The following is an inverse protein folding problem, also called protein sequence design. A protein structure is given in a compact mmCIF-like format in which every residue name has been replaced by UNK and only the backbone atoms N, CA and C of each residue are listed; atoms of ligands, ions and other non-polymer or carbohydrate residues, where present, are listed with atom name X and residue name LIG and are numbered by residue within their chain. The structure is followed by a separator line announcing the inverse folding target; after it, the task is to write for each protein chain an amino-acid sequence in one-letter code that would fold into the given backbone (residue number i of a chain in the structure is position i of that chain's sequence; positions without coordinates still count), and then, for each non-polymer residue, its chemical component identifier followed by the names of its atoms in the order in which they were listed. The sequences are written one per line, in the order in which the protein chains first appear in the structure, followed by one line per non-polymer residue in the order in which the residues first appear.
data_IF_119398566662
#
_entry.id   IF_119398566662
#
_cell.length_a   1.000
_cell.length_b   1.000
_cell.length_c   1.000
_cell.angle_alpha   90.00
_cell.angle_beta   90.00
_cell.angle_gamma   90.00
#
_symmetry.space_group_name_H-M   'P 1'
#
loop_
_entity.id
_entity.type
_entity.pdbx_description
1 polymer ?
#
# COMPACT_ATOMS: atom_id res chain seq x y z
N UNK A 1 59.64 -32.46 -42.43
CA UNK A 1 59.23 -32.82 -41.45
C UNK A 1 58.93 -31.11 -40.65
N UNK A 2 59.61 -30.41 -39.73
CA UNK A 2 58.22 -29.36 -39.43
C UNK A 2 57.72 -28.06 -40.09
N UNK A 3 58.64 -27.91 -41.52
CA UNK A 3 57.66 -27.48 -42.18
C UNK A 3 56.55 -27.85 -42.95
N UNK A 4 56.68 -29.34 -43.66
CA UNK A 4 55.72 -30.07 -43.56
C UNK A 4 54.27 -29.99 -42.57
N UNK A 5 54.78 -29.81 -41.49
CA UNK A 5 53.71 -30.35 -40.73
C UNK A 5 53.00 -28.69 -40.04
N UNK A 6 53.68 -27.75 -40.12
CA UNK A 6 52.88 -26.53 -40.21
C UNK A 6 52.25 -26.23 -41.72
N UNK A 7 52.31 -26.64 -42.67
CA UNK A 7 51.67 -26.52 -43.87
C UNK A 7 50.09 -27.14 -43.52
N UNK A 8 50.65 -28.20 -43.46
CA UNK A 8 49.27 -29.74 -42.93
C UNK A 8 48.31 -28.69 -41.78
N UNK A 9 49.16 -28.03 -40.78
CA UNK A 9 47.94 -27.52 -39.82
C UNK A 9 47.34 -25.75 -40.47
N UNK A 10 48.18 -25.37 -41.42
CA UNK A 10 47.47 -24.51 -42.08
C UNK A 10 46.24 -24.89 -42.99
N UNK A 11 46.61 -25.96 -43.61
CA UNK A 11 45.41 -26.66 -44.32
C UNK A 11 44.08 -27.17 -43.77
N UNK A 12 44.42 -27.40 -42.34
CA UNK A 12 43.27 -28.14 -41.83
C UNK A 12 42.79 -26.54 -40.90
N UNK A 13 43.22 -25.02 -40.68
CA UNK A 13 42.67 -23.84 -40.18
C UNK A 13 41.58 -23.31 -41.37
N UNK A 14 42.11 -23.38 -42.43
CA UNK A 14 41.77 -22.62 -43.47
C UNK A 14 40.32 -23.72 -44.02
N UNK A 15 40.11 -24.86 -43.89
CA UNK A 15 39.29 -25.92 -44.23
C UNK A 15 38.00 -25.43 -43.08
N UNK A 16 38.51 -25.83 -41.72
CA UNK A 16 37.88 -25.32 -40.59
C UNK A 16 37.15 -23.67 -40.78
N UNK A 17 37.94 -22.93 -41.19
CA UNK A 17 37.45 -21.75 -41.24
C UNK A 17 36.09 -21.20 -42.40
N UNK A 18 36.70 -21.83 -43.47
CA UNK A 18 35.96 -22.34 -44.62
C UNK A 18 34.61 -22.83 -44.36
N UNK A 19 34.32 -24.03 -43.48
CA UNK A 19 33.18 -24.87 -43.27
C UNK A 19 32.46 -23.87 -42.07
N UNK A 20 32.95 -23.52 -40.88
CA UNK A 20 32.43 -21.87 -40.41
C UNK A 20 31.74 -20.61 -41.21
N UNK A 21 32.38 -20.69 -42.17
CA UNK A 21 31.73 -19.78 -43.02
C UNK A 21 30.56 -20.28 -43.91
N UNK A 22 30.50 -21.48 -44.52
CA UNK A 22 29.36 -22.02 -44.91
C UNK A 22 28.26 -21.64 -44.76
N UNK A 23 27.34 -22.47 -45.75
CA UNK A 23 25.88 -22.28 -45.42
C UNK A 23 24.91 -23.62 -44.36
N UNK A 24 26.25 -24.66 -44.67
CA UNK A 24 26.08 -26.13 -43.43
C UNK A 24 26.11 -25.97 -42.24
N UNK A 25 27.32 -24.80 -42.09
CA UNK A 25 27.16 -24.28 -40.96
C UNK A 25 26.13 -23.32 -39.97
N UNK A 26 26.43 -22.21 -40.74
CA UNK A 26 25.41 -21.08 -40.51
C UNK A 26 24.09 -21.36 -40.39
N UNK A 27 23.60 -22.11 -41.47
CA UNK A 27 22.26 -22.22 -41.34
C UNK A 27 21.62 -22.70 -40.43
N UNK A 28 22.16 -23.89 -40.23
CA UNK A 28 21.94 -24.48 -38.86
C UNK A 28 21.74 -23.60 -37.54
N UNK A 29 22.64 -23.06 -37.16
CA UNK A 29 22.99 -21.93 -36.00
C UNK A 29 21.93 -20.95 -35.99
N UNK A 30 22.41 -20.41 -36.91
CA UNK A 30 20.88 -19.50 -36.89
C UNK A 30 19.69 -20.21 -36.92
N UNK A 31 19.46 -21.14 -37.90
CA UNK A 31 17.75 -21.24 -37.55
C UNK A 31 17.66 -21.67 -36.20
N UNK A 32 18.50 -22.33 -35.41
CA UNK A 32 18.47 -22.76 -34.07
C UNK A 32 18.27 -20.82 -33.02
N UNK A 33 18.64 -20.13 -33.09
CA UNK A 33 19.36 -18.73 -32.56
C UNK A 33 17.88 -17.91 -32.80
N UNK A 34 17.26 -18.12 -33.85
CA UNK A 34 16.31 -17.37 -34.12
C UNK A 34 15.09 -18.55 -33.76
N UNK A 35 15.00 -19.63 -33.34
CA UNK A 35 13.86 -20.15 -32.37
C UNK A 35 14.02 -20.39 -31.48
N UNK A 36 15.25 -20.14 -30.67
CA UNK A 36 15.65 -20.42 -29.38
C UNK A 36 15.43 -18.80 -28.66
N UNK A 37 15.71 -17.94 -29.25
CA UNK A 37 16.44 -16.18 -28.45
C UNK A 37 15.13 -15.65 -28.08
N UNK A 38 14.06 -16.21 -28.45
CA UNK A 38 12.87 -15.45 -27.52
C UNK A 38 12.86 -15.08 -26.24
N UNK A 39 13.31 -16.24 -25.51
CA UNK A 39 12.88 -16.49 -23.89
C UNK A 39 14.57 -15.70 -22.89
N UNK A 40 15.70 -15.38 -23.75
CA UNK A 40 16.77 -14.37 -23.33
C UNK A 40 16.32 -13.03 -23.08
N UNK A 41 16.30 -12.65 -22.18
CA UNK A 41 16.70 -11.24 -21.71
C UNK A 41 17.88 -10.84 -21.62
N UNK A 42 17.76 -9.62 -21.04
CA UNK A 42 19.35 -8.66 -20.81
C UNK A 42 19.33 -8.33 -19.49
N UNK A 43 19.04 -9.09 -19.13
CA UNK A 43 19.17 -9.36 -17.17
C UNK A 43 20.30 -9.84 -16.86
N UNK A 44 20.93 -9.50 -15.56
CA UNK A 44 22.11 -10.36 -14.76
C UNK A 44 21.67 -11.74 -14.22
N UNK A 45 20.55 -12.23 -14.03
CA UNK A 45 20.47 -13.40 -13.28
C UNK A 45 19.69 -14.31 -15.12
N UNK A 46 20.10 -15.48 -14.50
CA UNK A 46 20.16 -16.35 -15.70
C UNK A 46 18.95 -17.34 -15.22
N UNK A 47 17.69 -17.87 -16.37
CA UNK A 47 16.51 -18.61 -16.27
C UNK A 47 17.20 -20.12 -15.98
N UNK A 48 16.51 -20.86 -15.65
CA UNK A 48 16.78 -22.36 -15.52
C UNK A 48 16.58 -22.73 -17.31
N UNK A 49 15.65 -22.32 -17.74
CA UNK A 49 15.52 -22.45 -19.43
C UNK A 49 16.83 -22.21 -20.48
N UNK A 50 17.51 -21.43 -19.80
CA UNK A 50 18.38 -21.28 -20.60
C UNK A 50 19.59 -21.90 -20.65
N UNK A 51 19.68 -23.02 -19.41
CA UNK A 51 20.70 -24.14 -19.68
C UNK A 51 20.43 -25.15 -20.09
N UNK A 52 18.99 -25.55 -20.42
CA UNK A 52 18.06 -26.47 -21.01
C UNK A 52 18.54 -26.28 -22.98
N UNK A 53 18.10 -25.34 -23.07
CA UNK A 53 18.53 -24.65 -24.60
C UNK A 53 20.05 -24.59 -24.89
N UNK A 54 20.59 -24.10 -24.39
CA UNK A 54 22.80 -24.09 -24.04
C UNK A 54 23.10 -25.79 -24.32
N UNK A 55 21.81 -26.61 -23.60
CA UNK A 55 22.39 -28.04 -23.90
C UNK A 55 22.11 -28.29 -25.06
N UNK A 56 21.24 -27.89 -25.86
CA UNK A 56 20.33 -28.37 -27.06
C UNK A 56 21.69 -27.74 -27.77
N UNK A 57 21.77 -26.91 -27.53
CA UNK A 57 22.99 -26.06 -28.62
C UNK A 57 24.41 -26.76 -28.59
N UNK A 58 25.08 -27.17 -27.62
CA UNK A 58 25.83 -27.71 -27.95
C UNK A 58 25.76 -29.35 -28.49
N UNK A 59 24.85 -29.86 -28.37
CA UNK A 59 24.78 -31.15 -29.10
C UNK A 59 24.31 -30.74 -30.49
N UNK A 60 23.82 -29.57 -31.18
CA UNK A 60 23.54 -29.15 -32.42
C UNK A 60 25.44 -28.58 -32.72
N UNK A 61 25.81 -28.52 -32.13
CA UNK A 61 27.51 -27.71 -32.60
C UNK A 61 28.41 -28.97 -32.50
N UNK A 62 28.15 -30.49 -31.26
CA UNK A 62 28.74 -31.37 -31.59
C UNK A 62 28.90 -31.73 -32.80
N UNK A 63 27.12 -32.47 -32.86
CA UNK A 63 26.88 -32.83 -34.60
C UNK A 63 27.23 -32.62 -35.77
N UNK A 64 27.12 -31.32 -35.73
CA UNK A 64 27.64 -30.19 -37.19
C UNK A 64 29.07 -30.68 -37.55
N UNK A 65 29.80 -30.58 -36.06
CA UNK A 65 31.41 -30.64 -36.21
C UNK A 65 31.90 -32.06 -36.29
N UNK A 66 31.35 -33.26 -35.68
CA UNK A 66 31.58 -34.23 -36.19
C UNK A 66 30.99 -35.17 -37.08
N UNK A 67 30.15 -34.55 -38.02
CA UNK A 67 30.02 -34.60 -39.54
C UNK A 67 30.76 -34.07 -40.34
N UNK A 68 31.23 -33.18 -40.59
CA UNK A 68 32.30 -32.63 -41.06
C UNK A 68 33.39 -32.83 -40.73
N UNK A 69 34.06 -33.16 -39.73
CA UNK A 69 35.31 -33.64 -39.36
C UNK A 69 35.52 -35.36 -40.14
N UNK A 70 34.04 -35.85 -40.18
CA UNK A 70 34.13 -37.04 -40.48
C UNK A 70 34.30 -37.01 -42.05
N UNK A 71 33.86 -36.50 -42.93
CA UNK A 71 33.46 -36.29 -44.23
C UNK A 71 35.16 -36.18 -44.78
N UNK A 72 35.41 -34.59 -44.26
CA UNK A 72 37.26 -34.49 -44.68
C UNK A 72 37.79 -35.16 -44.29
N UNK A 73 37.74 -35.97 -42.95
CA UNK A 73 38.69 -36.99 -42.58
C UNK A 73 39.58 -36.64 -41.62
N UNK A 74 39.43 -35.24 -40.81
CA UNK A 74 40.44 -34.82 -39.89
C UNK A 74 39.91 -35.42 -38.91
N UNK A 75 40.99 -35.84 -37.90
CA UNK A 75 41.03 -36.33 -36.67
C UNK A 75 40.87 -35.25 -35.78
N UNK A 76 40.65 -35.53 -34.21
CA UNK A 76 40.51 -35.22 -33.23
C UNK A 76 41.42 -34.64 -32.68
N UNK A 77 42.50 -34.95 -32.58
CA UNK A 77 44.23 -34.47 -32.57
C UNK A 77 44.58 -33.33 -33.49
N UNK A 78 44.26 -33.47 -34.98
CA UNK A 78 44.73 -32.48 -36.16
C UNK A 78 43.52 -31.40 -35.69
N UNK A 79 42.44 -31.55 -35.04
CA UNK A 79 41.41 -30.78 -35.06
C UNK A 79 41.79 -29.46 -33.91
N UNK A 80 42.36 -30.12 -32.70
CA UNK A 80 42.84 -29.94 -31.26
C UNK A 80 44.20 -29.25 -31.78
N UNK A 81 44.96 -29.10 -32.43
CA UNK A 81 46.34 -28.68 -33.07
C UNK A 81 45.83 -27.33 -33.80
N UNK A 82 44.77 -27.51 -34.66
CA UNK A 82 44.43 -26.39 -35.50
C UNK A 82 44.13 -25.58 -34.59
N UNK A 83 43.34 -25.60 -33.75
CA UNK A 83 42.45 -25.18 -32.91
C UNK A 83 43.37 -24.17 -31.55
N UNK A 84 44.52 -25.03 -31.49
CA UNK A 84 45.43 -23.91 -30.62
C UNK A 84 46.66 -23.03 -31.27
N UNK A 85 46.72 -23.49 -32.88
CA UNK A 85 47.68 -22.72 -33.41
C UNK A 85 47.60 -21.59 -33.95
N UNK A 86 48.20 -20.24 -33.67
CA UNK A 86 48.58 -19.00 -33.92
C UNK A 86 47.34 -18.27 -35.09
N UNK A 87 47.30 -19.43 -35.85
CA UNK A 87 46.50 -18.89 -37.21
C UNK A 87 44.91 -19.04 -36.97
N UNK A 88 44.52 -19.43 -36.13
CA UNK A 88 42.99 -19.82 -35.21
C UNK A 88 42.67 -18.22 -34.86
N UNK A 89 43.86 -17.92 -34.06
CA UNK A 89 43.61 -16.76 -33.12
C UNK A 89 43.93 -15.52 -34.02
N UNK A 90 43.93 -15.15 -35.78
CA UNK A 90 43.59 -14.31 -35.97
C UNK A 90 42.68 -12.99 -36.29
N UNK A 91 42.38 -11.69 -35.76
CA UNK A 91 41.24 -11.42 -35.29
C UNK A 91 39.76 -11.62 -36.49
N UNK A 92 39.86 -12.07 -38.04
CA UNK A 92 39.28 -12.88 -38.83
C UNK A 92 38.68 -13.91 -38.52
N UNK A 93 39.50 -14.51 -37.59
CA UNK A 93 38.54 -15.75 -37.11
C UNK A 93 37.84 -16.22 -35.93
N UNK A 94 38.19 -14.81 -35.35
CA UNK A 94 37.48 -14.54 -33.91
C UNK A 94 35.76 -14.57 -33.95
N UNK A 95 35.48 -13.96 -34.92
CA UNK A 95 33.96 -14.00 -34.68
C UNK A 95 32.92 -14.82 -35.42
N UNK A 96 34.30 -15.78 -36.52
CA UNK A 96 33.60 -16.85 -36.99
C UNK A 96 33.67 -18.68 -36.29
N UNK A 97 34.41 -18.53 -34.91
CA UNK A 97 34.22 -19.04 -33.72
C UNK A 97 33.65 -19.08 -32.49
N UNK A 98 32.94 -17.83 -32.43
CA UNK A 98 32.52 -16.85 -31.69
C UNK A 98 31.12 -18.32 -31.31
N UNK A 99 30.51 -18.78 -32.37
CA UNK A 99 29.38 -19.54 -31.97
C UNK A 99 30.19 -20.92 -31.55
N UNK A 100 30.99 -21.32 -31.82
CA UNK A 100 31.87 -22.69 -31.18
C UNK A 100 32.19 -22.13 -30.06
N UNK A 101 32.69 -21.66 -29.89
CA UNK A 101 33.06 -20.76 -28.66
C UNK A 101 31.97 -21.14 -27.77
N UNK A 102 30.89 -20.41 -27.94
CA UNK A 102 29.65 -20.54 -27.41
C UNK A 102 29.40 -22.10 -26.78
N UNK A 103 29.77 -22.82 -27.70
CA UNK A 103 29.30 -23.93 -26.94
C UNK A 103 29.77 -24.60 -25.54
N UNK A 104 30.84 -23.95 -25.24
CA UNK A 104 31.90 -24.46 -23.96
C UNK A 104 31.50 -22.77 -23.05
N UNK A 105 31.42 -21.87 -23.66
CA UNK A 105 31.43 -20.53 -22.57
C UNK A 105 29.98 -20.64 -22.77
N UNK A 106 28.96 -20.38 -21.85
CA UNK A 106 27.92 -20.31 -21.42
C UNK A 106 27.61 -18.71 -21.39
N UNK A 107 28.12 -18.07 -21.02
CA UNK A 107 28.07 -16.11 -21.20
C UNK A 107 28.06 -15.86 -22.64
N UNK A 108 29.49 -15.94 -23.20
CA UNK A 108 29.41 -15.96 -24.83
C UNK A 108 27.66 -16.59 -25.22
N UNK A 109 26.93 -17.67 -25.17
CA UNK A 109 26.07 -18.28 -25.78
C UNK A 109 25.20 -17.39 -24.95
N UNK A 110 24.77 -16.93 -24.26
CA UNK A 110 23.62 -15.99 -23.82
C UNK A 110 23.75 -14.85 -24.26
N UNK A 111 25.17 -14.01 -24.05
CA UNK A 111 25.28 -13.22 -24.99
C UNK A 111 24.86 -12.81 -26.50
N UNK A 112 24.63 -14.44 -27.00
CA UNK A 112 24.94 -14.30 -28.89
C UNK A 112 23.14 -14.59 -28.83
N UNK A 113 22.22 -15.27 -27.81
CA UNK A 113 21.15 -15.02 -27.96
C UNK A 113 20.62 -14.05 -27.70
N UNK A 114 21.15 -13.60 -26.45
CA UNK A 114 20.09 -11.62 -26.46
C UNK A 114 20.37 -11.14 -27.42
N UNK A 115 21.46 -11.07 -27.73
CA UNK A 115 21.56 -9.83 -29.22
C UNK A 115 21.14 -10.59 -30.31
N UNK A 116 20.63 -11.88 -30.36
CA UNK A 116 19.54 -11.90 -31.57
C UNK A 116 17.79 -11.65 -31.19
N UNK A 117 17.48 -12.16 -29.73
CA UNK A 117 16.59 -11.34 -29.78
C UNK A 117 15.98 -10.31 -29.87
N UNK A 118 16.97 -9.39 -29.31
CA UNK A 118 17.15 -8.04 -29.73
C UNK A 118 16.55 -7.57 -30.81
N UNK A 119 17.63 -8.08 -32.18
CA UNK A 119 17.52 -8.07 -32.97
C UNK A 119 16.32 -8.64 -33.87
N UNK A 120 15.63 -9.52 -33.46
CA UNK A 120 14.49 -10.08 -34.17
C UNK A 120 13.02 -9.26 -33.50
N UNK A 121 13.35 -8.37 -32.08
CA UNK A 121 12.35 -7.56 -31.74
C UNK A 121 12.27 -6.92 -32.66
N UNK A 122 13.49 -5.79 -32.90
CA UNK A 122 13.87 -4.76 -33.83
C UNK A 122 12.95 -4.75 -35.18
N UNK A 123 13.84 -5.86 -35.40
CA UNK A 123 12.75 -6.59 -36.68
C UNK A 123 11.38 -6.42 -36.77
N UNK A 124 10.52 -6.85 -36.01
CA UNK A 124 9.25 -7.00 -36.02
C UNK A 124 8.74 -5.91 -35.12
N UNK A 125 9.38 -5.05 -34.36
CA UNK A 125 8.80 -3.38 -34.63
C UNK A 125 9.16 -2.34 -35.79
N UNK A 126 10.22 -2.75 -36.72
CA UNK A 126 9.98 -2.37 -37.98
C UNK A 126 9.18 -2.30 -39.05
N UNK A 127 8.73 -3.98 -39.41
CA UNK A 127 7.62 -4.23 -39.59
C UNK A 127 5.91 -3.40 -39.60
N UNK A 128 6.14 -3.54 -38.33
CA UNK A 128 4.65 -2.58 -38.11
C UNK A 128 4.69 -1.99 -37.96
N UNK A 129 5.36 -0.96 -37.96
CA UNK A 129 5.89 0.35 -38.50
C UNK A 129 5.31 0.35 -39.79
N UNK A 130 6.29 -0.28 -40.80
CA UNK A 130 5.79 0.44 -42.19
C UNK A 130 4.66 -0.50 -42.76
N UNK A 131 4.19 -1.42 -41.83
CA UNK A 131 2.64 -1.66 -42.34
C UNK A 131 1.75 -0.65 -41.63
N UNK A 132 1.40 -0.09 -40.86
CA UNK A 132 0.77 1.25 -39.81
C UNK A 132 1.27 2.14 -40.36
N UNK A 133 2.37 2.90 -40.39
CA UNK A 133 2.33 3.81 -40.95
C UNK A 133 3.11 4.75 -39.42
N UNK A 134 2.58 4.26 -38.63
CA UNK A 134 3.17 4.64 -37.40
C UNK A 134 3.25 3.76 -35.93
N UNK A 135 3.97 3.51 -35.49
CA UNK A 135 4.12 2.69 -34.45
C UNK A 135 2.65 2.45 -33.22
N UNK A 136 2.70 1.50 -33.09
CA UNK A 136 1.46 1.21 -31.60
C UNK A 136 1.89 2.33 -30.30
N UNK A 137 1.20 2.81 -30.07
CA UNK A 137 1.67 3.60 -28.75
C UNK A 137 2.31 2.76 -27.12
N UNK A 138 1.71 1.73 -27.66
CA UNK A 138 2.57 0.20 -26.50
C UNK A 138 3.78 -0.03 -26.48
N UNK A 139 4.63 0.69 -28.39
CA UNK A 139 5.94 0.25 -28.33
C UNK A 139 5.96 1.75 -28.37
N UNK A 140 5.69 2.73 -28.10
CA UNK A 140 6.02 4.15 -27.95
C UNK A 140 6.32 4.77 -27.45
N UNK A 141 7.68 5.05 -26.80
CA UNK A 141 8.22 5.67 -25.21
C UNK A 141 7.81 4.69 -24.46
N UNK A 142 9.47 4.24 -23.67
CA UNK A 142 8.90 4.02 -22.26
C UNK A 142 8.60 4.17 -21.22
N UNK A 143 7.31 5.28 -21.63
CA UNK A 143 6.02 4.95 -20.13
C UNK A 143 5.67 3.59 -19.56
N UNK A 144 6.35 3.29 -19.10
CA UNK A 144 6.45 2.30 -18.00
C UNK A 144 4.63 2.33 -17.63
N UNK A 145 3.81 1.50 -18.40
CA UNK A 145 2.47 1.84 -18.28
C UNK A 145 1.90 0.94 -17.16
N UNK A 146 2.57 0.05 -16.25
CA UNK A 146 2.69 -0.55 -15.66
C UNK A 146 3.12 -0.12 -14.22
N UNK A 147 4.06 0.44 -14.41
CA UNK A 147 4.65 1.81 -13.57
C UNK A 147 3.42 2.74 -13.46
N UNK A 148 2.92 3.70 -13.92
CA UNK A 148 1.59 4.69 -13.77
C UNK A 148 0.25 3.81 -13.46
N UNK A 149 -0.16 2.89 -13.68
CA UNK A 149 -1.23 1.61 -13.32
C UNK A 149 -0.39 1.59 -11.75
N UNK A 150 0.75 1.28 -11.53
CA UNK A 150 1.04 0.78 -9.94
C UNK A 150 0.63 2.02 -8.95
N UNK A 151 1.52 3.02 -9.44
CA UNK A 151 1.32 4.77 -8.83
C UNK A 151 -0.38 5.12 -8.56
N UNK A 152 -1.36 4.62 -9.69
CA UNK A 152 -2.47 4.85 -9.68
C UNK A 152 -3.47 4.07 -8.83
N UNK A 153 -3.06 2.77 -8.27
CA UNK A 153 -3.50 1.97 -7.81
C UNK A 153 -2.81 2.15 -5.99
N UNK A 154 -2.05 2.67 -6.00
CA UNK A 154 -0.90 3.09 -4.75
C UNK A 154 -1.87 4.47 -4.35
N UNK A 155 -2.37 5.72 -4.92
CA UNK A 155 -3.49 6.70 -4.65
C UNK A 155 -4.48 6.02 -4.17
N UNK A 156 -5.24 5.45 -4.94
CA UNK A 156 -6.47 4.99 -4.35
C UNK A 156 -6.43 4.23 -3.06
N UNK A 157 -5.23 3.26 -2.54
CA UNK A 157 -5.19 2.07 -1.71
C UNK A 157 -5.14 3.54 -0.47
N UNK A 158 -4.34 4.31 -0.71
CA UNK A 158 -4.07 5.66 0.06
C UNK A 158 -5.33 6.50 0.38
N UNK A 159 -6.42 6.81 -0.55
CA UNK A 159 -7.47 7.60 -0.23
C UNK A 159 -8.15 6.36 0.55
N UNK A 160 -8.29 5.50 0.24
CA UNK A 160 -8.97 4.10 0.74
C UNK A 160 -8.99 3.86 2.37
N UNK A 161 -7.28 3.85 2.79
CA UNK A 161 -7.25 3.93 4.07
C UNK A 161 -7.48 5.27 4.68
N UNK A 162 -7.14 6.38 4.14
CA UNK A 162 -7.10 7.62 4.89
C UNK A 162 -9.09 7.60 5.28
N UNK A 163 -9.88 7.07 4.79
CA UNK A 163 -11.36 7.70 4.39
C UNK A 163 -11.83 6.91 5.33
N UNK A 164 -11.49 5.02 5.69
CA UNK A 164 -11.91 4.57 6.40
C UNK A 164 -11.46 4.71 8.07
N UNK A 165 -10.05 5.19 8.49
CA UNK A 165 -9.56 5.73 9.43
C UNK A 165 -10.71 7.03 9.77
N UNK A 166 -10.69 7.84 8.62
CA UNK A 166 -11.99 9.42 9.53
C UNK A 166 -13.14 8.35 9.57
N UNK A 167 -13.41 7.66 8.59
CA UNK A 167 -14.80 6.92 9.21
C UNK A 167 -15.15 6.23 10.26
N UNK A 168 -14.03 5.30 10.75
CA UNK A 168 -13.90 4.95 11.86
C UNK A 168 -13.43 5.87 13.12
N UNK A 169 -12.73 7.32 13.05
CA UNK A 169 -12.33 8.15 14.01
C UNK A 169 -13.89 9.01 14.30
N UNK A 170 -14.85 9.45 13.02
CA UNK A 170 -16.18 9.83 13.22
C UNK A 170 -16.94 9.16 14.20
N UNK A 171 -17.01 7.63 13.26
CA UNK A 171 -18.23 6.83 14.73
C UNK A 171 -17.57 6.73 15.77
N UNK A 172 -16.66 6.26 15.99
CA UNK A 172 -15.99 6.75 17.29
C UNK A 172 -16.54 7.57 18.60
N UNK A 173 -16.33 8.95 17.27
CA UNK A 173 -16.76 10.19 18.08
C UNK A 173 -18.37 10.12 18.43
N UNK A 174 -19.15 9.53 17.41
CA UNK A 174 -20.26 9.45 17.84
C UNK A 174 -21.20 8.51 18.94
N UNK A 175 -20.33 7.42 19.18
CA UNK A 175 -20.24 7.01 20.07
C UNK A 175 -19.84 7.53 21.56
N UNK A 176 -19.19 8.15 21.78
CA UNK A 176 -18.74 9.09 23.09
C UNK A 176 -19.86 9.99 23.47
N UNK A 177 -20.14 10.76 21.87
CA UNK A 177 -21.12 11.95 22.06
C UNK A 177 -22.74 11.45 22.59
N UNK A 178 -22.80 9.91 22.14
CA UNK A 178 -24.46 9.31 22.23
C UNK A 178 -23.78 9.18 23.71
N UNK A 179 -23.28 8.55 24.35
CA UNK A 179 -22.98 7.98 26.00
C UNK A 179 -22.71 8.97 26.47
N UNK A 180 -22.27 10.19 25.60
CA UNK A 180 -21.96 11.71 26.95
C UNK A 180 -23.57 12.65 27.09
N UNK A 181 -24.52 12.29 25.56
CA UNK A 181 -26.03 12.42 26.23
C UNK A 181 -26.57 11.78 27.07
N UNK A 182 -26.67 10.34 26.54
CA UNK A 182 -27.50 9.57 27.63
C UNK A 182 -27.36 9.90 29.27
N UNK A 183 -25.84 9.86 29.30
CA UNK A 183 -25.47 10.38 30.82
C UNK A 183 -26.49 11.80 31.34
N UNK A 184 -25.81 12.65 30.42
CA UNK A 184 -26.73 14.33 30.84
C UNK A 184 -28.51 14.08 30.95
N UNK A 185 -28.98 13.11 30.34
CA UNK A 185 -30.59 13.03 30.30
C UNK A 185 -30.55 11.94 31.16
N UNK A 186 -29.96 11.38 31.70
CA UNK A 186 -30.45 10.37 33.02
C UNK A 186 -30.52 11.40 34.40
N UNK A 187 -29.52 12.15 34.34
CA UNK A 187 -28.94 13.65 35.12
C UNK A 187 -30.20 14.77 35.62
N UNK A 188 -30.61 14.87 34.13
CA UNK A 188 -31.96 15.95 33.76
C UNK A 188 -33.47 15.07 34.89
N UNK A 189 -33.36 13.90 34.17
CA UNK A 189 -34.36 12.86 34.75
C UNK A 189 -34.34 12.73 36.38
N UNK A 190 -33.34 12.59 36.91
CA UNK A 190 -33.09 12.34 38.25
C UNK A 190 -33.64 13.77 39.13
N UNK A 191 -33.24 14.77 38.28
CA UNK A 191 -33.58 16.58 39.00
C UNK A 191 -34.81 16.45 39.01
N UNK A 192 -35.85 16.45 37.67
CA UNK A 192 -36.73 15.93 37.81
C UNK A 192 -37.89 15.68 38.71
N UNK A 193 -37.81 14.51 39.06
CA UNK A 193 -38.51 13.34 40.41
C UNK A 193 -37.69 13.82 41.18
N UNK A 194 -36.40 14.45 41.58
CA UNK A 194 -36.22 15.37 43.03
C UNK A 194 -37.35 16.49 42.79
N UNK A 195 -37.22 17.29 42.10
CA UNK A 195 -38.28 18.29 42.03
C UNK A 195 -39.43 18.21 42.34
N UNK A 196 -40.17 17.27 41.64
CA UNK A 196 -41.61 16.89 41.51
C UNK A 196 -41.79 16.40 43.15
N UNK A 197 -40.34 15.13 43.89
CA UNK A 197 -41.33 15.01 44.91
C UNK A 197 -40.96 15.79 46.34
N UNK A 198 -40.49 17.10 46.05
CA UNK A 198 -40.12 17.97 47.21
C UNK A 198 -41.60 18.93 46.82
N UNK A 199 -41.97 19.53 45.52
CA UNK A 199 -43.37 19.97 45.21
C UNK A 199 -44.37 18.62 46.43
N UNK A 200 -44.29 17.97 46.01
CA UNK A 200 -45.68 17.09 46.50
C UNK A 200 -45.46 17.12 48.45
N UNK A 201 -43.95 17.42 48.75
CA UNK A 201 -43.84 17.45 50.58
C UNK A 201 -44.41 18.85 50.69
N UNK A 202 -44.06 19.72 50.05
CA UNK A 202 -44.78 21.21 50.01
C UNK A 202 -46.34 21.17 49.96
N UNK A 203 -46.62 20.78 48.81
CA UNK A 203 -47.79 20.86 48.51
C UNK A 203 -48.95 19.99 50.19
N UNK A 204 -48.41 18.65 50.29
CA UNK A 204 -48.73 17.93 51.58
C UNK A 204 -48.54 18.89 52.82
N UNK A 205 -47.65 19.70 53.04
CA UNK A 205 -47.18 20.67 54.05
C UNK A 205 -48.25 21.40 54.07
N UNK A 206 -48.51 22.30 53.03
CA UNK A 206 -49.57 23.38 52.52
C UNK A 206 -51.07 22.99 53.05
N UNK A 207 -51.28 21.43 52.51
CA UNK A 207 -52.29 20.60 52.74
C UNK A 207 -52.68 20.74 54.58
N UNK A 208 -51.34 20.28 55.54
CA UNK A 208 -51.74 20.43 56.67
C UNK A 208 -51.73 21.44 57.37
N UNK A 209 -51.13 22.48 56.88
CA UNK A 209 -51.55 23.98 57.04
C UNK A 209 -52.94 24.64 56.58
N UNK A 210 -53.65 23.69 55.84
CA UNK A 210 -55.15 24.44 55.35
C UNK A 210 -55.97 23.66 56.70
N UNK A 211 -55.95 22.76 57.03
CA UNK A 211 -57.01 22.24 58.26
C UNK A 211 -57.10 23.28 59.35
N UNK A 212 -58.11 23.61 59.91
CA UNK A 212 -59.21 24.87 60.40
C UNK A 212 -58.22 25.66 60.77
N UNK A 213 -57.20 25.62 61.44
CA UNK A 213 -56.73 27.30 62.02
C UNK A 213 -56.80 28.40 61.59
N UNK A 214 -56.98 27.92 60.32
CA UNK A 214 -57.23 29.53 59.78
C UNK A 214 -58.74 30.03 59.47
N UNK A 215 -59.63 28.91 58.99
CA UNK A 215 -60.95 29.07 59.57
C UNK A 215 -61.31 29.70 61.01
N UNK A 216 -60.40 29.06 62.13
CA UNK A 216 -60.13 29.77 63.02
C UNK A 216 -60.04 31.38 63.78
N UNK A 217 -59.20 31.43 63.02
CA UNK A 217 -58.25 33.10 63.13
C UNK A 217 -59.67 33.93 62.39
N UNK A 218 -60.33 33.37 60.62
CA UNK A 218 -61.15 34.32 60.11
C UNK A 218 -62.34 34.84 61.40
N UNK A 219 -62.92 34.15 62.07
CA UNK A 219 -64.03 33.63 62.65
C UNK A 219 -63.50 34.58 64.51
N UNK A 220 -62.44 34.32 64.45
CA UNK A 220 -62.13 35.04 66.16
C UNK A 220 -62.12 36.85 65.64
N UNK A 221 -61.54 36.78 64.59
CA UNK A 221 -61.18 38.12 64.35
C UNK A 221 -62.37 38.89 63.32
N UNK A 222 -63.26 37.69 63.00
CA UNK A 222 -64.84 38.29 62.57
C UNK A 222 -66.10 38.85 63.95
N UNK A 223 -66.22 37.87 64.77
CA UNK A 223 -66.60 38.33 66.33
C UNK A 223 -66.08 38.95 67.00
N UNK A 224 -65.03 39.74 66.77
CA UNK A 224 -64.66 40.52 67.71
C UNK A 224 -64.44 42.08 67.51
N UNK A 225 -64.99 42.25 65.73
CA UNK A 225 -65.52 43.74 65.08
C UNK A 225 -66.56 44.09 65.43
N UNK A 226 -67.47 43.61 66.16
CA UNK A 226 -68.88 44.11 66.17
C UNK A 226 -69.54 45.15 67.35
N UNK A 227 -68.92 44.91 68.66
CA UNK A 227 -68.68 45.16 69.69
C UNK A 227 -67.61 46.15 70.19
N UNK A 228 -67.41 47.17 70.87
CA UNK A 228 -66.79 48.31 71.44
C UNK A 228 -65.33 48.11 70.39
N UNK A 229 -64.77 49.56 70.21
CA UNK A 229 -64.76 50.70 69.84
C UNK A 229 -65.08 50.69 71.74
N UNK A 230 -63.84 50.48 72.66
CA UNK A 230 -63.24 51.84 73.09
C UNK A 230 -61.80 50.83 73.92
N UNK A 231 -60.60 51.46 74.16
CA UNK A 231 -59.50 51.68 74.78
C UNK A 231 -58.76 50.33 74.64
N UNK A 232 -57.31 51.43 73.38
CA UNK A 232 -56.22 51.14 74.49
C UNK A 232 -55.93 50.49 73.49
N UNK A 233 -54.15 51.01 72.95
CA UNK A 233 -53.05 50.52 72.12
C UNK A 233 -52.01 50.05 73.39
N UNK A 234 -51.96 48.92 72.99
CA UNK A 234 -50.32 48.29 73.15
C UNK A 234 -50.14 47.64 71.89
N UNK A 235 -48.44 47.92 71.77
CA UNK A 235 -47.66 47.00 70.39
C UNK A 235 -46.59 45.94 71.84
N UNK A 236 -47.28 44.63 71.13
CA UNK A 236 -46.38 43.69 72.21
C UNK A 236 -44.69 43.82 71.86
N UNK A 237 -44.22 44.54 72.65
CA UNK A 237 -43.03 44.05 72.70
C UNK A 237 -42.23 42.62 72.44
N UNK A 238 -41.32 41.98 70.76
CA UNK A 238 -40.35 41.00 70.42
C UNK A 238 -39.41 40.82 71.60
N UNK A 239 -39.33 39.78 72.43
CA UNK A 239 -38.11 39.41 73.70
C UNK A 239 -37.01 39.12 72.61
N UNK A 240 -35.59 39.72 72.88
CA UNK A 240 -34.56 40.00 72.58
C UNK A 240 -34.07 38.90 71.77
N UNK A 241 -34.36 37.70 72.38
CA UNK A 241 -34.05 36.38 71.82
C UNK A 241 -34.64 36.07 70.28
N UNK A 242 -35.55 36.57 70.19
CA UNK A 242 -36.67 36.71 68.78
C UNK A 242 -35.70 37.60 67.98
N UNK A 243 -35.56 39.03 68.20
CA UNK A 243 -34.44 39.63 67.11
C UNK A 243 -33.42 39.31 67.04
N UNK A 244 -32.57 38.59 68.26
CA UNK A 244 -31.25 37.69 67.60
C UNK A 244 -31.81 36.81 66.84
N UNK A 245 -32.65 36.05 67.12
CA UNK A 245 -32.98 34.60 65.85
C UNK A 245 -33.17 34.94 64.49
N UNK A 246 -34.22 36.46 64.64
CA UNK A 246 -34.02 36.88 63.07
C UNK A 246 -33.14 37.39 62.45
N UNK A 247 -32.44 38.38 63.01
CA UNK A 247 -31.01 38.79 62.63
C UNK A 247 -30.20 38.04 62.56
N UNK A 248 -29.63 36.94 63.23
CA UNK A 248 -28.67 35.34 62.78
C UNK A 248 -29.28 34.79 61.57
N UNK A 249 -30.61 34.51 61.03
CA UNK A 249 -31.47 34.18 59.75
C UNK A 249 -31.08 34.96 58.78
N UNK A 250 -31.35 36.05 58.60
CA UNK A 250 -30.80 37.06 57.91
C UNK A 250 -29.73 37.21 57.47
N UNK A 251 -28.81 37.04 58.07
CA UNK A 251 -27.02 37.09 57.97
C UNK A 251 -26.92 35.71 57.41
N UNK A 252 -27.35 34.76 57.57
CA UNK A 252 -26.80 33.18 57.33
C UNK A 252 -27.58 33.48 55.29
N UNK A 253 -28.47 33.72 55.31
CA UNK A 253 -29.37 33.93 54.19
C UNK A 253 -28.59 34.97 52.84
N UNK A 254 -27.79 36.10 53.35
CA UNK A 254 -27.52 37.04 52.99
C UNK A 254 -25.96 36.50 52.50
N UNK A 255 -25.12 35.50 53.40
CA UNK A 255 -24.11 34.57 53.20
C UNK A 255 -24.20 33.82 52.39
N UNK A 256 -25.23 33.49 52.46
CA UNK A 256 -25.19 32.13 51.39
C UNK A 256 -26.42 32.49 49.86
N UNK A 257 -26.32 33.70 49.81
CA UNK A 257 -26.77 34.02 48.64
C UNK A 257 -25.28 35.02 47.56
N UNK A 258 -24.30 35.10 48.83
CA UNK A 258 -23.20 35.82 48.03
C UNK A 258 -22.47 34.41 47.98
N UNK A 259 -22.27 33.79 48.59
CA UNK A 259 -21.54 32.63 48.14
C UNK A 259 -22.14 31.29 46.65
N UNK A 260 -23.20 31.90 46.08
CA UNK A 260 -24.41 30.80 45.68
C UNK A 260 -23.90 32.10 43.97
N UNK A 261 -24.21 32.97 44.31
CA UNK A 261 -23.48 33.98 43.24
C UNK A 261 -22.58 34.56 42.42
N UNK A 262 -21.44 34.32 43.53
CA UNK A 262 -19.84 34.55 43.28
C UNK A 262 -18.95 33.59 42.93
N UNK A 263 -19.78 32.83 41.76
CA UNK A 263 -19.06 31.35 41.94
C UNK A 263 -19.28 31.39 40.41
#
# INVERSE_FOLDING_TARGET
MAAEEDEEVEWVVESIAGFLRGPDWSIPILDFMEQKCEVFDDEEESKLTYTEIHQEYKELVEKLLESYLKEIGINEDQFQEACTSPLAKSRTSQAILQPVLAAEDFSIFKAMMVQKNIEMQLQAIRIIQERNGVLPDCLTDGSDMVSELEQEEMKILREVLRKSKEEYEQEEERKRNKQVCNLSALGREQLRQREDYLRQKRDKLMSMKKDPRIKQIHNIEQQKAKSAEEEIAEKPEMTAEEKQTLLKRRLIAEKLKEEVINK
#
